data_IF_995477043976
#
_entry.id   IF_995477043976
#
_cell.length_a   1.000
_cell.length_b   1.000
_cell.length_c   1.000
_cell.angle_alpha   90.00
_cell.angle_beta   90.00
_cell.angle_gamma   90.00
#
_symmetry.space_group_name_H-M   'P 1'
#
loop_
_entity.id
_entity.type
_entity.pdbx_description
1 polymer ?
#
# COMPACT_ATOMS: atom_id res chain seq x y z
N UNK A 1 19.01 1.83 -8.09
CA UNK A 1 18.63 1.04 -7.30
C UNK A 1 18.79 1.95 -5.92
N UNK A 2 17.95 1.52 -5.43
CA UNK A 2 17.63 2.21 -3.43
C UNK A 2 18.93 1.49 -2.87
N UNK A 3 19.63 2.37 -1.48
CA UNK A 3 20.77 1.70 -1.05
C UNK A 3 20.04 0.62 -0.20
N UNK A 4 20.42 -0.35 0.45
CA UNK A 4 20.13 -0.75 1.35
C UNK A 4 19.69 -0.50 2.78
N UNK A 5 20.37 0.40 3.00
CA UNK A 5 19.59 1.43 4.40
C UNK A 5 18.40 2.33 4.33
N UNK A 6 18.10 2.94 2.72
CA UNK A 6 16.88 3.08 2.39
C UNK A 6 15.97 2.04 1.98
N UNK A 7 15.95 1.15 1.67
CA UNK A 7 15.02 -0.09 1.91
C UNK A 7 14.58 -0.39 3.37
N UNK A 8 15.52 -0.34 4.28
CA UNK A 8 15.36 -0.08 5.35
C UNK A 8 14.64 0.46 6.34
N UNK A 9 14.49 1.91 5.82
CA UNK A 9 14.17 2.93 6.29
C UNK A 9 12.72 2.98 5.85
N UNK A 10 12.09 2.63 4.68
CA UNK A 10 11.07 2.53 3.87
C UNK A 10 10.06 1.40 4.36
N UNK A 11 10.76 0.18 4.77
CA UNK A 11 10.20 -0.92 5.45
C UNK A 11 9.82 -0.68 7.08
N UNK A 12 10.74 -0.20 7.95
CA UNK A 12 10.16 0.48 9.21
C UNK A 12 8.80 1.64 9.45
N UNK A 13 9.13 2.28 8.10
CA UNK A 13 7.99 3.19 8.07
C UNK A 13 6.57 2.24 7.48
N UNK A 14 6.83 1.66 6.35
CA UNK A 14 5.64 0.97 6.33
C UNK A 14 5.17 -0.09 7.37
N UNK A 15 5.64 -0.05 8.44
CA UNK A 15 5.53 -1.53 9.19
C UNK A 15 4.70 -0.27 10.42
N UNK A 16 5.01 0.88 10.58
CA UNK A 16 4.51 2.51 11.64
C UNK A 16 3.41 2.43 10.43
N UNK A 17 3.23 2.67 9.64
CA UNK A 17 1.90 3.17 8.88
C UNK A 17 0.61 2.41 9.29
N UNK A 18 1.05 1.21 9.08
CA UNK A 18 0.43 -0.41 9.29
C UNK A 18 -0.24 -0.60 10.40
N UNK A 19 0.41 -0.20 11.70
CA UNK A 19 0.93 -0.38 12.93
C UNK A 19 -0.47 0.89 13.34
N UNK A 20 -0.33 1.91 13.18
CA UNK A 20 -1.15 3.06 13.45
C UNK A 20 -2.51 2.85 12.43
N UNK A 21 -2.99 2.85 11.24
CA UNK A 21 -4.15 2.58 10.73
C UNK A 21 -4.76 1.45 11.22
N UNK A 22 -3.89 0.04 12.04
CA UNK A 22 -4.72 -0.82 12.53
C UNK A 22 -5.17 -0.58 14.43
N UNK A 23 -4.37 0.70 15.21
CA UNK A 23 -4.93 1.36 16.30
C UNK A 23 -5.99 2.08 15.44
N UNK A 24 -6.11 2.75 14.65
CA UNK A 24 -7.11 3.73 14.50
C UNK A 24 -8.11 3.23 13.98
N UNK A 25 -8.40 2.26 13.00
CA UNK A 25 -9.41 1.75 12.27
C UNK A 25 -10.09 0.22 12.77
N UNK A 26 -11.39 0.55 12.60
CA UNK A 26 -12.05 -0.52 13.40
C UNK A 26 -11.82 -2.31 12.62
N UNK A 27 -11.52 -3.03 13.34
CA UNK A 27 -10.89 -4.40 12.27
C UNK A 27 -12.12 -4.58 11.67
N UNK A 28 -12.92 -3.97 11.71
CA UNK A 28 -14.78 -4.35 10.43
C UNK A 28 -14.44 -3.75 9.04
N UNK A 29 -13.72 -2.64 9.15
CA UNK A 29 -13.46 -1.97 8.00
C UNK A 29 -11.48 -2.58 7.40
N UNK A 30 -11.33 -3.61 7.97
CA UNK A 30 -10.06 -4.13 7.45
C UNK A 30 -8.56 -3.63 7.91
N UNK A 31 -8.16 -3.86 8.20
CA UNK A 31 -6.55 -4.25 8.40
C UNK A 31 -5.08 -4.08 7.50
N UNK A 32 -4.58 -2.95 7.74
CA UNK A 32 -3.45 -2.64 7.16
C UNK A 32 -2.45 -3.89 7.03
N UNK A 33 -1.69 -4.24 6.42
CA UNK A 33 -0.38 -4.64 6.28
C UNK A 33 0.44 -4.41 4.62
N UNK A 34 1.45 -5.23 4.26
CA UNK A 34 2.34 -5.02 3.41
C UNK A 34 3.48 -5.97 3.19
N UNK A 35 3.94 -6.24 1.93
CA UNK A 35 5.04 -7.31 1.79
C UNK A 35 5.54 -6.51 0.99
N UNK A 36 6.73 -7.52 0.66
CA UNK A 36 7.78 -7.05 -0.41
C UNK A 36 8.24 -7.64 -1.42
N UNK A 37 7.42 -7.25 -2.66
CA UNK A 37 7.68 -8.17 -3.34
C UNK A 37 8.58 -7.45 -4.73
N UNK A 38 9.71 -8.23 -4.82
CA UNK A 38 10.94 -7.66 -5.96
C UNK A 38 11.28 -6.62 -6.28
N UNK A 39 11.55 -6.16 -5.04
CA UNK A 39 11.71 -4.58 -4.77
C UNK A 39 10.87 -3.43 -5.09
N UNK A 40 9.08 -4.17 -4.23
CA UNK A 40 8.20 -3.37 -4.60
C UNK A 40 7.56 -3.64 -3.12
N UNK A 41 6.98 -2.15 -2.72
CA UNK A 41 6.15 -2.36 -1.46
C UNK A 41 4.75 -2.41 -1.61
N UNK A 42 4.32 -3.63 -1.80
CA UNK A 42 2.75 -3.45 -1.80
C UNK A 42 1.74 -3.77 -0.47
N UNK A 43 1.02 -2.92 -0.39
CA UNK A 43 -0.20 -2.47 0.54
C UNK A 43 -1.29 -3.41 0.52
N UNK A 44 -1.93 -3.80 1.08
CA UNK A 44 -2.78 -4.87 1.92
C UNK A 44 -4.34 -4.41 2.20
N UNK A 45 -5.63 -4.31 2.23
CA UNK A 45 -7.04 -4.26 3.04
C UNK A 45 -6.82 -5.91 3.58
N UNK A 46 -6.66 -6.06 4.79
CA UNK A 46 -7.29 -7.53 5.36
C UNK A 46 -8.52 -7.57 5.79
N UNK A 47 -9.27 -8.26 5.20
CA UNK A 47 -10.74 -8.37 5.97
C UNK A 47 -10.32 -9.85 6.79
N UNK A 48 -11.43 -9.57 8.42
CA UNK A 48 -11.14 -10.60 9.18
C UNK A 48 -12.73 -11.20 9.00
N UNK A 49 -13.39 -12.37 8.19
CA UNK A 49 -14.63 -12.26 8.94
C UNK A 49 -14.94 -13.04 9.56
N UNK A 50 -15.71 -13.02 10.64
CA UNK A 50 -15.76 -13.06 12.45
C UNK A 50 -16.63 -14.54 12.45
N UNK A 51 -17.13 -14.86 11.53
CA UNK A 51 -17.89 -16.14 11.19
C UNK A 51 -17.22 -17.33 10.60
N UNK A 52 -16.35 -18.22 11.24
CA UNK A 52 -15.71 -19.58 11.40
C UNK A 52 -15.34 -19.88 9.62
N UNK A 53 -13.84 -19.49 9.79
CA UNK A 53 -12.99 -21.45 9.07
C UNK A 53 -12.50 -20.91 7.48
N UNK A 54 -12.93 -19.67 7.01
CA UNK A 54 -12.42 -19.86 5.57
C UNK A 54 -12.36 -18.18 5.26
N UNK A 55 -11.18 -18.20 4.64
CA UNK A 55 -10.81 -17.08 3.84
C UNK A 55 -10.50 -15.48 4.50
N UNK A 56 -9.06 -15.69 5.02
CA UNK A 56 -8.57 -13.92 4.95
C UNK A 56 -8.31 -13.55 3.73
N UNK A 57 -9.52 -12.17 3.63
CA UNK A 57 -9.35 -11.86 2.25
C UNK A 57 -8.17 -10.46 1.93
N UNK A 58 -6.99 -10.94 1.60
CA UNK A 58 -6.31 -9.57 1.66
C UNK A 58 -6.14 -9.00 0.17
N UNK A 59 -6.97 -7.51 0.07
CA UNK A 59 -7.23 -6.79 -1.14
C UNK A 59 -5.70 -5.96 -0.80
N UNK A 60 -5.06 -6.03 -2.59
CA UNK A 60 -4.25 -4.95 -2.84
C UNK A 60 -4.90 -3.43 -3.16
N UNK A 61 -3.93 -2.46 -2.62
CA UNK A 61 -4.48 -1.45 -2.90
C UNK A 61 -3.77 -0.25 -2.89
N UNK A 62 -2.81 -0.69 -2.58
CA UNK A 62 -1.39 0.24 -2.97
C UNK A 62 -0.22 -0.01 -3.28
N UNK A 63 0.76 0.09 -4.34
CA UNK A 63 2.04 -0.38 -4.21
C UNK A 63 3.01 0.58 -4.87
N UNK A 64 4.18 0.85 -4.04
CA UNK A 64 5.25 1.59 -4.27
C UNK A 64 6.32 0.89 -4.94
N UNK A 65 6.52 1.26 -5.83
CA UNK A 65 7.69 0.66 -6.83
C UNK A 65 9.22 1.89 -7.07
N UNK A 66 10.32 1.60 -7.19
CA UNK A 66 11.37 2.17 -7.83
C UNK A 66 11.48 2.00 -9.04
N UNK A 67 11.68 3.24 -9.65
CA UNK A 67 12.15 3.64 -11.58
C UNK A 67 13.13 3.80 -11.30
N UNK A 68 14.29 3.07 -11.70
CA UNK A 68 15.61 3.20 -11.98
C UNK A 68 16.08 4.37 -13.05
N UNK A 69 15.24 4.39 -13.74
CA UNK A 69 15.62 5.29 -15.25
C UNK A 69 15.43 6.68 -14.48
N UNK A 70 14.35 7.27 -13.50
CA UNK A 70 14.21 8.53 -13.36
C UNK A 70 14.39 8.57 -12.01
N UNK A 71 15.30 6.97 -11.45
CA UNK A 71 15.71 7.33 -10.08
C UNK A 71 14.71 7.82 -8.90
N UNK A 72 13.10 7.46 -9.11
CA UNK A 72 12.40 8.15 -8.18
C UNK A 72 11.36 6.93 -7.86
N UNK A 73 10.47 7.16 -6.85
CA UNK A 73 9.55 5.82 -6.83
C UNK A 73 8.01 6.27 -6.89
N UNK A 74 7.23 5.47 -8.14
CA UNK A 74 5.73 5.73 -8.12
C UNK A 74 4.79 4.78 -7.19
N UNK A 75 4.00 5.83 -7.23
CA UNK A 75 3.02 5.38 -6.36
C UNK A 75 1.70 4.89 -6.56
N UNK A 76 1.25 3.33 -7.24
CA UNK A 76 0.27 2.78 -7.89
C UNK A 76 -0.85 2.36 -6.71
N UNK A 77 -2.15 3.01 -7.35
CA UNK A 77 -3.29 2.63 -6.60
C UNK A 77 -4.12 1.29 -7.30
N UNK A 78 -4.94 0.44 -6.91
CA UNK A 78 -5.81 -0.50 -7.18
C UNK A 78 -6.87 0.52 -7.83
N UNK A 79 -7.11 0.22 -9.18
CA UNK A 79 -8.31 0.70 -9.83
C UNK A 79 -10.05 0.05 -9.48
N UNK A 80 -10.70 0.96 -9.25
CA UNK A 80 -11.95 1.15 -8.03
C UNK A 80 -12.95 0.27 -8.94
N UNK A 81 -12.71 0.00 -10.34
CA UNK A 81 -14.01 -0.49 -11.16
C UNK A 81 -13.36 -2.26 -11.11
N UNK A 82 -12.46 -2.45 -10.33
CA UNK A 82 -12.19 -3.71 -10.69
C UNK A 82 -12.43 -4.47 -9.47
N UNK A 83 -13.39 -5.73 -10.07
CA UNK A 83 -13.93 -6.68 -9.28
C UNK A 83 -12.91 -7.63 -8.40
N UNK A 84 -13.18 -7.52 -7.07
CA UNK A 84 -11.89 -8.75 -6.22
C UNK A 84 -11.42 -9.45 -6.77
N UNK A 85 -12.47 -10.19 -7.84
CA UNK A 85 -12.10 -11.34 -8.52
C UNK A 85 -11.37 -11.44 -9.55
N UNK A 86 -10.95 -10.25 -10.26
CA UNK A 86 -10.00 -10.14 -11.44
C UNK A 86 -8.69 -9.54 -11.37
N UNK A 87 -7.61 -9.55 -12.17
CA UNK A 87 -6.87 -9.47 -12.15
C UNK A 87 -6.49 -7.83 -11.75
N UNK A 88 -5.53 -7.58 -10.95
CA UNK A 88 -5.69 -5.91 -10.39
C UNK A 88 -4.37 -4.89 -11.39
N UNK A 89 -5.66 -4.35 -11.64
CA UNK A 89 -5.51 -3.16 -12.93
C UNK A 89 -4.69 -2.06 -11.43
N UNK A 90 -3.18 -2.02 -12.24
CA UNK A 90 -2.45 -0.75 -11.25
C UNK A 90 -2.62 0.27 -12.05
N UNK A 91 -3.26 1.97 -11.25
CA UNK A 91 -3.27 3.22 -11.94
C UNK A 91 -2.42 3.78 -10.98
N UNK A 92 -1.22 4.93 -11.96
CA UNK A 92 -0.77 5.94 -11.08
C UNK A 92 -2.08 6.65 -10.17
N UNK A 93 -1.14 7.01 -8.73
CA UNK A 93 -1.96 8.13 -8.09
C UNK A 93 -2.37 9.22 -8.82
N UNK A 94 -3.56 9.73 -9.01
CA UNK A 94 -3.99 10.94 -9.45
C UNK A 94 -3.15 12.14 -8.78
N UNK A 95 -2.52 12.70 -7.64
CA UNK A 95 -2.12 13.87 -7.23
C UNK A 95 -0.79 13.28 -7.04
N UNK A 96 -0.47 12.63 -6.28
CA UNK A 96 0.87 11.57 -6.09
C UNK A 96 1.49 10.45 -6.50
N UNK A 97 1.99 10.66 -8.05
CA UNK A 97 1.87 9.80 -8.90
C UNK A 97 3.75 8.92 -8.51
N UNK A 98 4.26 9.87 -8.32
CA UNK A 98 5.40 9.69 -8.34
C UNK A 98 6.62 10.68 -7.42
N UNK A 99 7.49 10.24 -6.43
CA UNK A 99 8.35 11.24 -5.28
C UNK A 99 10.01 10.59 -5.57
N UNK A 100 11.01 11.47 -5.53
CA UNK A 100 12.14 11.03 -5.30
C UNK A 100 12.54 10.63 -3.73
N UNK A 101 11.55 11.01 -3.04
CA UNK A 101 11.69 10.18 -1.44
C UNK A 101 10.84 9.56 -1.28
N UNK A 102 10.47 7.74 -1.08
CA UNK A 102 9.82 7.02 -0.71
C UNK A 102 8.93 7.63 0.40
N UNK A 103 9.64 7.94 1.75
CA UNK A 103 9.10 8.16 2.55
C UNK A 103 7.89 9.49 2.21
N UNK A 104 7.61 10.12 1.63
CA UNK A 104 6.49 11.49 1.09
C UNK A 104 5.50 10.65 1.03
N UNK A 105 5.89 9.95 -0.03
CA UNK A 105 4.40 8.21 -0.67
C UNK A 105 4.27 7.77 0.20
N UNK A 106 4.76 7.20 1.07
CA UNK A 106 4.13 6.51 2.50
C UNK A 106 3.28 7.25 3.39
N UNK A 107 3.32 8.67 3.42
CA UNK A 107 2.78 9.74 4.50
C UNK A 107 1.36 9.73 2.97
N UNK A 108 1.32 9.80 2.26
CA UNK A 108 0.11 9.57 1.22
C UNK A 108 -0.87 8.02 1.40
N UNK A 109 0.01 7.43 1.06
CA UNK A 109 -0.61 5.91 1.85
C UNK A 109 -0.99 6.00 3.12
N UNK A 110 -0.47 6.58 4.15
CA UNK A 110 -1.17 6.34 5.73
C UNK A 110 -2.33 6.98 5.91
N UNK A 111 -2.20 8.59 4.89
CA UNK A 111 -3.68 9.85 5.28
C UNK A 111 -4.43 9.40 4.84
N UNK A 112 -4.18 8.84 3.01
CA UNK A 112 -5.50 8.74 1.98
C UNK A 112 -6.24 10.01 1.99
N UNK A 113 -5.87 11.29 2.02
CA UNK A 113 -6.97 11.83 2.18
C UNK A 113 -7.54 12.40 1.01
N UNK A 114 -7.49 11.88 0.03
CA UNK A 114 -8.19 11.87 -1.49
C UNK A 114 -9.25 10.47 -1.08
N UNK A 115 -9.10 9.88 -0.42
CA UNK A 115 -9.61 8.26 0.03
C UNK A 115 -9.80 7.31 -1.49
N UNK A 116 -8.64 6.95 -2.14
CA UNK A 116 -7.96 6.40 -3.03
C UNK A 116 -7.33 5.24 -2.52
N UNK A 117 -7.20 4.77 -1.63
CA UNK A 117 -6.92 3.92 -1.19
C UNK A 117 -7.23 2.99 -0.28
N UNK A 118 -7.50 3.45 0.80
CA UNK A 118 -8.21 2.47 1.73
C UNK A 118 -9.91 2.27 1.78
N UNK A 119 -10.20 3.06 0.86
CA UNK A 119 -12.08 2.77 0.94
C UNK A 119 -12.23 1.48 0.44
#
# INVERSE_FOLDING_TARGET
>A
MPSEIEIQRIKRRAEQLCHWRNENVSAELGKACFDIQAQQFVFYKTAFAVDSIHCQRDIEVAKLHYEPTGKQWHLFIRSNDNDINRDVEWQAHITHPMHVDALSLLSVIERDQDEYIWG
#
